data_IF_335016524460
#
_entry.id   IF_335016524460
#
_cell.length_a   1.000
_cell.length_b   1.000
_cell.length_c   1.000
_cell.angle_alpha   90.00
_cell.angle_beta   90.00
_cell.angle_gamma   90.00
#
_symmetry.space_group_name_H-M   'P 1'
#
loop_
_entity.id
_entity.type
_entity.pdbx_description
1 polymer ?
#
# COMPACT_ATOMS: atom_id res chain seq x y z
N UNK A 1 -21.40 -16.30 34.03
CA UNK A 1 -20.91 -16.76 32.66
C UNK A 1 -19.81 -17.74 33.04
N UNK A 2 -19.99 -19.09 33.22
CA UNK A 2 -18.62 -19.88 33.57
C UNK A 2 -17.83 -20.17 32.41
N UNK A 3 -16.84 -19.12 31.95
CA UNK A 3 -15.79 -19.13 30.54
C UNK A 3 -14.86 -20.66 31.11
N UNK A 4 -15.01 -21.42 29.61
CA UNK A 4 -14.48 -21.74 28.82
C UNK A 4 -13.51 -22.68 29.20
N UNK A 5 -13.61 -24.13 29.60
CA UNK A 5 -12.44 -24.80 29.43
C UNK A 5 -11.27 -24.74 28.71
N UNK A 6 -10.17 -25.10 29.27
CA UNK A 6 -9.17 -24.62 28.48
C UNK A 6 -8.70 -25.77 26.53
N UNK A 7 -10.06 -26.52 26.90
CA UNK A 7 -10.29 -27.18 25.65
C UNK A 7 -11.09 -26.10 24.37
N UNK A 8 -11.92 -25.20 24.75
CA UNK A 8 -12.21 -24.30 24.38
C UNK A 8 -11.63 -23.42 23.62
N UNK A 9 -11.06 -22.98 24.59
CA UNK A 9 -9.63 -22.13 23.88
C UNK A 9 -8.79 -22.33 22.74
N UNK A 10 -8.47 -23.90 22.71
CA UNK A 10 -7.74 -24.26 21.30
C UNK A 10 -8.35 -24.28 20.40
N UNK A 11 -9.77 -24.76 20.44
CA UNK A 11 -10.91 -24.81 19.50
C UNK A 11 -10.79 -23.42 18.82
N UNK A 12 -11.19 -22.98 19.78
CA UNK A 12 -11.35 -20.78 19.53
C UNK A 12 -10.21 -20.95 18.68
N UNK A 13 -9.00 -20.66 19.23
CA UNK A 13 -7.57 -20.43 18.39
C UNK A 13 -7.36 -21.27 17.12
N UNK A 14 -7.94 -22.43 17.16
CA UNK A 14 -7.89 -22.67 15.66
C UNK A 14 -8.79 -22.04 14.60
N UNK A 15 -9.82 -22.39 15.34
CA UNK A 15 -11.04 -21.14 13.61
C UNK A 15 -10.56 -19.36 13.88
N UNK A 16 -9.90 -19.04 15.21
CA UNK A 16 -9.11 -17.63 14.61
C UNK A 16 -8.35 -17.75 13.33
N UNK A 17 -7.11 -18.71 14.08
CA UNK A 17 -6.21 -19.10 13.14
C UNK A 17 -6.92 -19.12 11.27
N UNK A 18 -7.81 -19.94 11.22
CA UNK A 18 -8.50 -20.47 9.81
C UNK A 18 -9.10 -19.47 9.56
N UNK A 19 -9.80 -18.63 10.55
CA UNK A 19 -10.27 -17.48 9.63
C UNK A 19 -9.57 -16.14 9.42
N UNK A 20 -8.45 -16.24 10.09
CA UNK A 20 -7.42 -15.12 9.76
C UNK A 20 -6.70 -15.46 8.42
N UNK A 21 -6.80 -16.30 7.94
CA UNK A 21 -5.95 -17.03 6.54
C UNK A 21 -7.02 -16.45 5.26
N UNK A 22 -8.17 -16.59 5.70
CA UNK A 22 -9.25 -16.53 4.74
C UNK A 22 -9.29 -15.19 4.25
N UNK A 23 -9.22 -14.81 2.37
CA UNK A 23 -9.08 -13.77 2.09
C UNK A 23 -10.68 -13.11 2.12
N UNK A 24 -10.45 -11.97 2.56
CA UNK A 24 -11.50 -11.31 2.62
C UNK A 24 -12.87 -11.41 3.91
N UNK A 25 -11.92 -12.30 4.88
CA UNK A 25 -12.96 -12.35 6.22
C UNK A 25 -12.64 -11.05 7.00
N UNK A 26 -13.52 -10.55 8.03
CA UNK A 26 -13.60 -9.88 9.02
C UNK A 26 -12.49 -9.95 9.52
N UNK A 27 -11.65 -10.60 10.27
CA UNK A 27 -10.83 -10.99 10.93
C UNK A 27 -9.53 -10.51 9.86
N UNK A 28 -9.49 -11.22 9.26
CA UNK A 28 -8.06 -10.82 7.92
C UNK A 28 -7.99 -9.27 7.68
N UNK A 29 -9.48 -8.65 7.55
CA UNK A 29 -9.80 -7.27 7.23
C UNK A 29 -9.17 -6.42 8.34
N UNK A 30 -9.72 -6.87 9.50
CA UNK A 30 -9.32 -6.00 11.15
C UNK A 30 -7.99 -6.44 11.30
N UNK A 31 -7.16 -7.26 11.07
CA UNK A 31 -5.53 -7.37 11.29
C UNK A 31 -4.98 -6.86 10.13
N UNK A 32 -5.22 -6.86 8.93
CA UNK A 32 -4.71 -5.82 7.74
C UNK A 32 -4.97 -4.31 8.01
N UNK A 33 -5.82 -4.10 8.38
CA UNK A 33 -5.84 -2.71 8.87
C UNK A 33 -5.84 -2.28 10.65
N UNK A 34 -5.06 -3.13 11.05
CA UNK A 34 -4.43 -2.46 12.59
C UNK A 34 -3.02 -1.75 11.99
N UNK A 35 -2.80 -0.90 13.22
CA UNK A 35 -1.89 -0.04 12.65
C UNK A 35 -0.54 -0.95 12.92
N UNK A 36 -0.36 -1.75 14.00
CA UNK A 36 0.78 -2.17 13.86
C UNK A 36 1.58 -3.28 13.03
N UNK A 37 0.62 -3.61 12.07
CA UNK A 37 0.49 -4.84 10.99
C UNK A 37 1.12 -3.82 9.62
N UNK A 38 0.14 -2.33 9.79
CA UNK A 38 0.95 -1.91 8.78
C UNK A 38 1.98 -1.08 8.34
N UNK A 39 2.08 -0.95 9.70
CA UNK A 39 3.36 -0.19 10.13
C UNK A 39 4.67 -1.36 9.73
N UNK A 40 4.83 -2.71 10.52
CA UNK A 40 5.50 -3.90 10.10
C UNK A 40 5.31 -3.85 8.42
N UNK A 41 4.29 -3.88 7.85
CA UNK A 41 4.77 -4.23 6.47
C UNK A 41 4.97 -3.02 5.55
N UNK A 42 4.98 -2.33 5.98
CA UNK A 42 5.20 -0.60 5.25
C UNK A 42 6.88 -0.71 5.19
N UNK A 43 7.44 -1.14 6.63
CA UNK A 43 8.79 -1.32 7.04
C UNK A 43 9.43 -2.12 6.06
N UNK A 44 8.78 -3.19 5.95
CA UNK A 44 9.51 -4.72 5.10
C UNK A 44 10.24 -4.13 3.96
N UNK A 45 11.41 -4.87 3.63
CA UNK A 45 12.39 -4.37 2.51
C UNK A 45 11.46 -4.79 1.10
N UNK A 46 11.57 -4.25 -0.06
CA UNK A 46 11.59 -4.19 -1.09
C UNK A 46 11.17 -5.62 -1.90
N UNK A 47 11.81 -6.02 -1.84
CA UNK A 47 12.42 -7.64 -2.53
C UNK A 47 11.22 -8.43 -1.08
N UNK A 48 10.80 -8.38 -0.70
CA UNK A 48 9.87 -9.10 0.26
C UNK A 48 8.84 -8.77 0.32
N UNK A 49 8.66 -7.78 -0.27
CA UNK A 49 7.09 -6.86 -0.46
C UNK A 49 6.48 -7.81 -1.61
N UNK A 50 5.06 -8.42 -0.72
CA UNK A 50 4.33 -9.14 -2.27
C UNK A 50 3.15 -8.17 -1.75
N UNK A 51 2.31 -7.95 -3.06
CA UNK A 51 1.23 -7.33 -3.42
C UNK A 51 0.32 -8.17 -2.56
N UNK A 52 -0.57 -7.92 -1.75
CA UNK A 52 -1.60 -8.81 -1.07
C UNK A 52 -2.69 -8.62 -1.43
N UNK A 53 -3.62 -9.10 -1.57
CA UNK A 53 -5.39 -8.71 -1.90
C UNK A 53 -5.83 -7.42 -0.91
N UNK A 54 -6.48 -6.50 -1.10
CA UNK A 54 -6.96 -5.60 -0.39
C UNK A 54 -7.35 -5.87 0.89
N UNK A 55 -7.35 -5.36 2.21
CA UNK A 55 -8.10 -5.97 3.65
C UNK A 55 -9.44 -4.90 3.80
N UNK A 56 -10.51 -5.83 3.21
CA UNK A 56 -11.73 -5.01 2.56
C UNK A 56 -12.26 -6.17 3.03
N UNK A 57 -13.28 -6.43 3.84
CA UNK A 57 -14.52 -6.91 4.24
C UNK A 57 -14.95 -7.18 2.63
N UNK A 58 -15.59 -8.96 2.43
CA UNK A 58 -16.09 -9.37 1.60
C UNK A 58 -15.22 -9.35 0.29
N UNK A 59 -13.73 -8.46 -0.03
CA UNK A 59 -13.27 -8.59 -1.17
C UNK A 59 -12.40 -10.03 -1.14
N UNK A 60 -12.89 -10.75 -1.90
CA UNK A 60 -12.27 -12.60 -2.34
C UNK A 60 -11.70 -12.29 -3.37
N UNK A 61 -10.73 -13.39 -3.18
CA UNK A 61 -9.77 -13.90 -4.56
C UNK A 61 -10.68 -13.69 -6.13
N UNK A 62 -12.38 -14.61 -6.13
CA UNK A 62 -13.35 -14.09 -7.06
C UNK A 62 -13.44 -12.59 -7.50
N UNK A 63 -13.70 -11.84 -6.55
CA UNK A 63 -14.56 -10.38 -7.00
C UNK A 63 -12.95 -9.73 -7.59
N UNK A 64 -11.76 -10.28 -6.88
CA UNK A 64 -10.34 -10.01 -7.71
C UNK A 64 -10.37 -10.36 -9.10
N UNK A 65 -10.45 -12.12 -9.29
CA UNK A 65 -10.25 -12.72 -10.92
C UNK A 65 -11.10 -11.44 -11.49
N UNK A 66 -12.29 -11.72 -11.11
CA UNK A 66 -13.56 -11.17 -11.83
C UNK A 66 -13.40 -9.51 -12.42
N UNK A 67 -12.75 -9.04 -11.56
CA UNK A 67 -12.49 -7.65 -11.66
C UNK A 67 -10.92 -7.59 -12.66
N UNK A 68 -10.46 -8.17 -12.57
CA UNK A 68 -8.92 -8.27 -13.35
C UNK A 68 -9.41 -9.11 -14.88
N UNK A 69 -10.28 -9.95 -15.41
CA UNK A 69 -11.00 -10.07 -16.64
C UNK A 69 -11.84 -8.91 -17.29
N UNK A 70 -12.44 -7.97 -16.07
CA UNK A 70 -12.81 -7.09 -16.62
C UNK A 70 -12.01 -6.08 -17.17
N UNK A 71 -11.03 -5.99 -16.64
CA UNK A 71 -9.61 -4.68 -16.81
C UNK A 71 -9.21 -4.96 -18.08
N UNK A 72 -9.10 -6.43 -18.30
CA UNK A 72 -8.28 -7.32 -19.61
C UNK A 72 -9.44 -6.79 -20.65
N UNK A 73 -10.36 -6.75 -20.40
CA UNK A 73 -12.04 -6.35 -21.67
C UNK A 73 -12.01 -4.98 -21.54
N UNK A 74 -11.65 -4.18 -20.52
CA UNK A 74 -11.33 -2.62 -21.10
C UNK A 74 -10.25 -2.53 -21.70
N UNK A 75 -9.03 -3.04 -21.64
CA UNK A 75 -8.09 -3.09 -22.25
C UNK A 75 -7.99 -3.09 -23.75
N UNK A 76 -8.28 -4.05 -24.02
CA UNK A 76 -8.56 -5.05 -25.47
C UNK A 76 -9.38 -4.21 -26.33
N UNK A 77 -10.41 -3.73 -25.53
CA UNK A 77 -11.51 -2.89 -26.44
C UNK A 77 -11.25 -1.29 -26.45
N UNK A 78 -9.74 -0.70 -26.04
CA UNK A 78 -9.31 0.71 -25.90
C UNK A 78 -8.90 1.03 -27.12
N UNK A 79 -9.45 1.75 -27.60
CA UNK A 79 -8.88 3.02 -28.57
C UNK A 79 -7.31 3.83 -28.24
N UNK A 80 -7.55 4.02 -26.75
CA UNK A 80 -6.74 5.13 -26.72
C UNK A 80 -6.00 4.71 -25.53
N UNK A 81 -4.79 5.39 -24.78
CA UNK A 81 -3.73 5.11 -24.14
C UNK A 81 -4.01 5.10 -22.78
N UNK A 82 -5.39 5.75 -22.56
CA UNK A 82 -5.68 6.81 -21.15
C UNK A 82 -7.28 5.53 -20.47
N UNK A 83 -6.77 4.34 -20.14
CA UNK A 83 -7.36 3.38 -19.86
C UNK A 83 -7.78 3.80 -18.28
N UNK A 84 -9.06 3.81 -18.05
CA UNK A 84 -9.48 3.70 -17.01
C UNK A 84 -10.25 2.24 -16.20
N UNK A 85 -8.92 1.62 -15.38
CA UNK A 85 -9.89 0.72 -14.48
C UNK A 85 -10.27 0.38 -13.73
N UNK A 86 -11.13 -0.66 -13.54
CA UNK A 86 -11.95 -0.75 -12.25
C UNK A 86 -11.31 -0.41 -10.93
N UNK A 87 -11.82 0.27 -10.29
CA UNK A 87 -11.19 1.24 -9.10
C UNK A 87 -10.95 0.24 -8.12
N UNK A 88 -9.97 -0.64 -7.29
CA UNK A 88 -9.46 -1.30 -5.81
C UNK A 88 -9.64 -0.46 -4.71
N UNK A 89 -9.81 -1.52 -4.11
CA UNK A 89 -9.54 -0.62 -2.40
C UNK A 89 -8.16 -0.85 -2.18
N UNK A 90 -7.43 0.18 -1.89
CA UNK A 90 -6.03 0.52 -1.50
C UNK A 90 -5.74 0.03 -0.78
N UNK A 91 -4.62 -1.59 -0.01
CA UNK A 91 -3.57 -1.10 0.97
C UNK A 91 -3.26 -0.70 1.53
N UNK A 92 -3.38 -0.80 2.93
CA UNK A 92 -3.06 0.60 3.64
C UNK A 92 -1.85 0.85 3.82
N UNK A 93 -0.76 -0.48 4.21
CA UNK A 93 0.67 -0.84 3.91
C UNK A 93 1.43 -0.14 2.95
N UNK A 94 0.30 -0.32 1.15
CA UNK A 94 0.94 0.21 0.46
C UNK A 94 1.07 1.48 0.23
N UNK A 95 -0.04 2.40 0.67
CA UNK A 95 -0.33 3.64 0.68
C UNK A 95 0.63 4.52 1.78
N UNK A 96 0.79 3.85 2.57
CA UNK A 96 2.06 4.36 3.80
C UNK A 96 3.50 3.98 3.11
N UNK A 97 3.30 3.33 2.15
CA UNK A 97 4.95 2.90 1.38
C UNK A 97 4.66 4.10 0.49
N UNK A 98 3.91 4.28 -0.10
CA UNK A 98 4.03 5.60 -1.24
C UNK A 98 4.22 6.80 -0.77
N UNK A 99 3.43 7.26 0.47
CA UNK A 99 3.65 8.48 1.34
C UNK A 99 5.12 8.70 1.77
N UNK A 100 5.63 7.20 2.15
CA UNK A 100 7.25 7.27 2.37
C UNK A 100 7.90 7.64 1.01
N UNK A 101 7.67 7.04 0.45
CA UNK A 101 8.78 7.27 -1.04
C UNK A 101 8.69 8.40 -1.42
N UNK A 102 7.70 8.95 -1.55
CA UNK A 102 7.19 10.18 -1.72
C UNK A 102 7.36 11.58 -0.94
N UNK A 103 7.81 11.53 0.01
CA UNK A 103 8.63 12.51 1.56
C UNK A 103 10.12 12.35 1.33
N UNK A 104 10.81 11.23 0.86
CA UNK A 104 11.78 10.84 0.59
C UNK A 104 12.35 11.05 -0.87
N UNK A 105 11.63 11.30 -1.66
CA UNK A 105 11.84 11.80 -2.74
C UNK A 105 12.25 13.89 -2.74
N UNK A 106 10.96 14.17 -1.91
CA UNK A 106 10.68 15.43 -1.87
C UNK A 106 11.75 15.90 -1.06
N UNK A 107 12.05 15.67 0.37
CA UNK A 107 13.22 15.64 0.69
C UNK A 107 14.74 15.50 0.09
N UNK A 108 14.80 14.57 -0.80
CA UNK A 108 15.90 14.35 -2.04
C UNK A 108 16.40 15.33 -2.75
N UNK A 109 15.06 15.67 -3.43
CA UNK A 109 14.87 17.00 -4.51
C UNK A 109 15.55 18.23 -4.03
N UNK A 110 14.76 18.71 -2.31
CA UNK A 110 15.34 19.87 -1.69
C UNK A 110 16.56 19.70 -1.07
N UNK A 111 17.17 18.80 -1.27
CA UNK A 111 18.70 18.46 -0.75
C UNK A 111 19.80 18.63 -1.77
N UNK A 112 19.08 18.47 -3.12
CA UNK A 112 19.84 18.27 -4.53
C UNK A 112 19.69 20.05 -4.67
N UNK A 113 18.64 20.32 -4.62
CA UNK A 113 18.24 21.86 -4.83
C UNK A 113 19.42 22.65 -4.13
N UNK A 114 19.44 22.63 -2.89
CA UNK A 114 20.17 23.32 -1.49
C UNK A 114 21.72 22.83 -2.08
N UNK A 115 22.07 21.93 -2.90
CA UNK A 115 23.78 21.79 -3.20
C UNK A 115 23.93 22.42 -4.36
N UNK A 116 22.98 22.59 -5.35
CA UNK A 116 23.10 23.10 -6.29
C UNK A 116 23.19 24.46 -6.59
N UNK A 117 22.26 25.05 -5.44
CA UNK A 117 22.51 26.75 -4.85
C UNK A 117 23.67 27.30 -4.41
N UNK A 118 24.25 26.15 -3.35
CA UNK A 118 25.45 26.37 -2.85
C UNK A 118 26.85 26.21 -3.40
N UNK A 119 26.56 25.53 -4.81
CA UNK A 119 27.81 25.36 -5.95
C UNK A 119 27.79 26.52 -6.81
N UNK A 120 26.60 26.89 -7.11
CA UNK A 120 26.10 28.29 -8.25
C UNK A 120 26.82 29.46 -7.30
N UNK A 121 26.58 29.64 -5.73
CA UNK A 121 27.11 30.87 -5.24
C UNK A 121 28.92 30.67 -4.75
N UNK A 122 29.08 29.46 -5.15
CA UNK A 122 30.64 29.52 -4.73
C UNK A 122 31.09 29.26 -6.71
N UNK A 123 30.80 29.24 -7.70
CA UNK A 123 31.29 30.03 -9.03
C UNK A 123 30.36 31.00 -9.20
N UNK A 124 30.08 32.20 -8.05
CA UNK A 124 29.41 33.59 -8.20
C UNK A 124 28.48 33.75 -9.50
N UNK A 125 27.77 32.48 -9.42
CA UNK A 125 26.19 32.47 -10.38
C UNK A 125 25.40 33.19 -9.34
N UNK A 126 24.26 34.31 -9.74
CA UNK A 126 23.97 34.91 -9.33
C UNK A 126 22.15 33.82 -9.39
N UNK A 127 22.06 33.69 -8.43
CA UNK A 127 20.50 32.56 -8.16
C UNK A 127 19.80 33.30 -7.75
N UNK A 128 19.84 34.84 -7.67
CA UNK A 128 18.54 35.41 -7.45
C UNK A 128 17.27 35.46 -8.36
N UNK A 129 17.32 34.70 -9.38
CA UNK A 129 16.38 34.51 -10.81
C UNK A 129 15.83 32.77 -10.75
N UNK A 130 16.49 32.29 -9.39
CA UNK A 130 15.71 31.14 -9.63
C UNK A 130 14.70 30.53 -8.94
N UNK A 131 14.11 32.23 -8.43
CA UNK A 131 12.99 31.61 -7.37
C UNK A 131 11.79 32.08 -7.77
N UNK A 132 11.42 32.13 -9.48
CA UNK A 132 10.01 31.84 -9.99
C UNK A 132 10.21 30.64 -11.13
N UNK A 133 10.24 30.23 -11.15
CA UNK A 133 9.93 28.56 -11.60
C UNK A 133 9.47 27.55 -10.67
#
# INVERSE_FOLDING_TARGET
MRFASRRDWDQFLRFYATFAAVRGSYIQSAILNDPEVIEAQASAPDDEWTTGLPPLFGWSQLIDSVTNVADQLIASRATSDKIKFYPRPEIPAERERRKRKAKKQESGLEAALARGMDLAREQGIDTGQWTYL
#
